data_IF_021636368936
#
_entry.id   IF_021636368936
#
_cell.length_a   1.000
_cell.length_b   1.000
_cell.length_c   1.000
_cell.angle_alpha   90.00
_cell.angle_beta   90.00
_cell.angle_gamma   90.00
#
_symmetry.space_group_name_H-M   'P 1'
#
loop_
_entity.id
_entity.type
_entity.pdbx_description
1 polymer ?
#
# COMPACT_ATOMS: atom_id res chain seq x y z
N UNK A 1 -30.07 7.35 -52.48
CA UNK A 1 -29.95 7.71 -50.69
C UNK A 1 -29.86 6.54 -49.96
N UNK A 2 -28.75 6.47 -49.44
CA UNK A 2 -28.52 5.01 -48.47
C UNK A 2 -29.30 5.52 -46.92
N UNK A 3 -30.28 4.81 -46.47
CA UNK A 3 -30.74 5.06 -44.79
C UNK A 3 -29.67 3.95 -44.01
N UNK A 4 -28.99 5.02 -43.19
CA UNK A 4 -27.78 3.68 -42.26
C UNK A 4 -28.45 4.28 -40.93
N UNK A 5 -28.86 3.09 -40.16
CA UNK A 5 -29.44 3.44 -38.83
C UNK A 5 -27.59 3.29 -38.23
N UNK A 6 -27.87 4.04 -36.98
CA UNK A 6 -26.73 4.04 -35.99
C UNK A 6 -27.45 3.32 -34.67
N UNK A 7 -27.03 2.63 -34.29
CA UNK A 7 -27.08 2.20 -32.91
C UNK A 7 -26.29 2.81 -31.60
N UNK A 8 -26.86 3.47 -30.61
CA UNK A 8 -25.91 3.85 -29.69
C UNK A 8 -26.74 2.92 -27.76
N UNK A 9 -25.68 2.70 -27.39
CA UNK A 9 -25.47 2.25 -26.25
C UNK A 9 -24.77 3.02 -25.20
N UNK A 10 -25.31 3.31 -24.23
CA UNK A 10 -25.24 4.08 -22.95
C UNK A 10 -24.77 3.20 -21.92
N UNK A 11 -23.84 3.16 -20.83
CA UNK A 11 -23.81 2.43 -19.73
C UNK A 11 -23.23 3.47 -18.27
N UNK A 12 -23.56 2.61 -17.48
CA UNK A 12 -23.34 3.83 -16.15
C UNK A 12 -22.62 3.17 -15.43
N UNK A 13 -21.16 3.29 -14.46
CA UNK A 13 -20.61 2.89 -13.80
C UNK A 13 -19.47 2.83 -13.65
N UNK A 14 -18.50 2.24 -12.99
CA UNK A 14 -16.76 2.48 -12.82
C UNK A 14 -16.12 1.70 -13.48
N UNK A 15 -15.19 2.29 -14.00
CA UNK A 15 -14.00 1.71 -14.77
C UNK A 15 -13.59 0.04 -14.31
N UNK A 16 -13.95 -0.67 -12.96
CA UNK A 16 -13.82 -1.87 -13.10
C UNK A 16 -15.29 -2.73 -13.49
N UNK A 17 -16.11 -2.24 -13.64
CA UNK A 17 -17.30 -2.94 -14.39
C UNK A 17 -16.70 -3.31 -15.82
N UNK A 18 -16.51 -4.31 -16.08
CA UNK A 18 -15.96 -4.33 -17.16
C UNK A 18 -17.57 -4.88 -18.43
N UNK A 19 -17.86 -3.72 -18.57
CA UNK A 19 -19.14 -3.26 -19.42
C UNK A 19 -18.76 -3.66 -20.83
N UNK A 20 -19.08 -4.73 -21.35
CA UNK A 20 -18.91 -5.10 -22.51
C UNK A 20 -17.14 -5.48 -23.24
N UNK A 21 -16.57 -6.57 -22.17
CA UNK A 21 -15.42 -7.04 -22.34
C UNK A 21 -15.56 -7.95 -23.72
N UNK A 22 -16.35 -8.27 -24.57
CA UNK A 22 -16.58 -8.80 -25.55
C UNK A 22 -17.23 -7.76 -26.81
N UNK A 23 -17.01 -6.66 -26.67
CA UNK A 23 -17.08 -5.27 -27.41
C UNK A 23 -16.53 -5.77 -28.63
N UNK A 24 -17.39 -5.77 -29.77
CA UNK A 24 -16.70 -5.43 -31.41
C UNK A 24 -15.97 -4.64 -31.53
N UNK A 25 -14.78 -4.22 -31.42
CA UNK A 25 -14.45 -3.07 -32.00
C UNK A 25 -14.60 -2.74 -33.32
N UNK A 26 -14.92 -1.80 -33.81
CA UNK A 26 -15.53 -1.38 -35.19
C UNK A 26 -14.76 -1.79 -36.01
N UNK A 27 -15.20 -2.47 -37.28
CA UNK A 27 -14.10 -2.86 -38.22
C UNK A 27 -13.58 -1.43 -39.20
N UNK A 28 -13.60 -0.26 -38.92
CA UNK A 28 -12.59 1.26 -38.78
C UNK A 28 -11.56 0.70 -38.96
N UNK A 29 -11.08 -0.01 -37.03
CA UNK A 29 -9.68 0.04 -36.88
C UNK A 29 -9.26 -1.26 -37.78
N UNK A 30 -7.68 -0.60 -38.40
CA UNK A 30 -6.98 -1.71 -39.01
C UNK A 30 -6.12 -3.30 -38.27
N UNK A 31 -7.43 -2.88 -36.73
CA UNK A 31 -6.54 -4.22 -35.73
C UNK A 31 -7.09 -5.14 -35.90
N UNK A 32 -7.00 -6.45 -36.06
CA UNK A 32 -7.50 -7.48 -35.80
C UNK A 32 -6.86 -8.87 -34.99
N UNK A 33 -7.32 -9.38 -34.26
CA UNK A 33 -6.92 -10.45 -33.23
C UNK A 33 -7.01 -9.86 -31.84
N UNK A 34 -6.73 -10.76 -31.17
CA UNK A 34 -6.60 -10.78 -29.55
C UNK A 34 -5.35 -10.34 -28.82
N UNK A 35 -4.57 -9.30 -30.02
CA UNK A 35 -3.79 -7.90 -29.35
C UNK A 35 -4.23 -7.05 -29.37
N UNK A 36 -5.29 -6.27 -30.05
CA UNK A 36 -6.22 -5.43 -30.26
C UNK A 36 -7.08 -5.01 -29.02
N UNK A 37 -7.36 -6.36 -27.95
CA UNK A 37 -8.26 -6.21 -26.74
C UNK A 37 -6.93 -5.93 -26.02
N UNK A 38 -5.69 -5.99 -26.11
CA UNK A 38 -4.98 -5.72 -24.73
C UNK A 38 -4.84 -4.10 -24.56
N UNK A 39 -5.01 -3.35 -25.30
CA UNK A 39 -4.67 -1.71 -25.44
C UNK A 39 -5.76 -1.02 -25.01
N UNK A 40 -7.35 -1.95 -25.65
CA UNK A 40 -8.56 -1.12 -24.94
C UNK A 40 -8.82 -1.93 -24.25
N UNK A 41 -8.30 -2.24 -22.63
CA UNK A 41 -8.89 -2.79 -21.43
C UNK A 41 -8.65 -1.65 -20.56
N UNK A 42 -9.62 -0.99 -19.74
CA UNK A 42 -9.94 -0.22 -19.12
C UNK A 42 -8.66 -0.15 -17.94
N UNK A 43 -7.71 0.47 -17.55
CA UNK A 43 -7.36 0.47 -16.17
C UNK A 43 -7.55 0.65 -15.35
N UNK A 44 -7.92 0.04 -14.05
CA UNK A 44 -8.49 0.65 -12.95
C UNK A 44 -7.39 0.56 -11.86
N UNK A 45 -7.19 2.03 -11.46
CA UNK A 45 -6.68 2.24 -10.72
C UNK A 45 -6.91 2.73 -9.47
N UNK A 46 -6.29 2.14 -8.41
CA UNK A 46 -6.72 1.85 -7.15
C UNK A 46 -5.89 3.07 -6.27
N UNK A 47 -6.86 4.62 -6.05
CA UNK A 47 -6.57 5.20 -5.12
C UNK A 47 -7.00 4.77 -3.99
N UNK A 48 -5.90 4.50 -3.36
CA UNK A 48 -6.16 4.13 -1.60
C UNK A 48 -5.93 5.73 -0.93
N UNK A 49 -6.81 5.21 0.36
CA UNK A 49 -6.87 7.00 1.22
C UNK A 49 -5.22 6.72 1.87
N UNK A 50 -4.31 7.39 1.95
CA UNK A 50 -3.27 7.44 2.98
C UNK A 50 -3.31 8.22 4.14
N UNK A 51 -2.96 7.62 5.33
CA UNK A 51 -3.15 8.03 6.49
C UNK A 51 -1.22 8.40 7.08
N UNK A 52 -1.23 9.14 8.24
CA UNK A 52 -0.16 9.51 8.77
C UNK A 52 0.22 8.16 10.17
N UNK A 53 0.74 7.26 10.23
CA UNK A 53 0.77 6.50 11.72
C UNK A 53 1.88 7.04 12.45
N UNK A 54 1.31 7.41 13.33
CA UNK A 54 2.62 8.12 14.31
C UNK A 54 2.86 7.03 15.08
N UNK A 55 3.57 6.50 15.82
CA UNK A 55 3.92 5.10 16.94
C UNK A 55 5.17 5.78 17.75
N UNK A 56 4.66 6.52 18.70
CA UNK A 56 5.31 6.96 19.99
C UNK A 56 6.27 5.34 21.01
N UNK A 57 6.95 5.69 20.66
CA UNK A 57 8.49 4.26 21.70
C UNK A 57 8.33 4.97 22.77
N UNK A 58 8.27 4.47 23.65
CA UNK A 58 8.14 5.32 25.08
C UNK A 58 9.41 4.81 25.98
N UNK A 59 9.23 3.21 26.26
CA UNK A 59 10.01 2.24 26.82
C UNK A 59 10.01 1.01 26.97
N UNK A 60 10.88 0.21 27.20
CA UNK A 60 10.91 -1.05 27.81
C UNK A 60 10.96 -1.48 29.20
N UNK A 61 10.78 -2.85 29.85
CA UNK A 61 10.76 -3.37 31.00
C UNK A 61 11.37 -4.64 31.31
N UNK A 62 12.40 -4.61 31.99
CA UNK A 62 12.87 -6.17 32.39
C UNK A 62 13.49 -6.63 30.87
N UNK A 63 14.22 -6.07 30.37
CA UNK A 63 14.98 -6.50 29.38
C UNK A 63 16.16 -7.81 30.31
N UNK A 64 16.50 -8.88 29.38
CA UNK A 64 16.80 -9.65 29.79
C UNK A 64 18.49 -9.33 29.09
N UNK A 65 19.25 -9.20 29.44
CA UNK A 65 20.88 -9.15 28.48
C UNK A 65 21.05 -10.00 28.27
N UNK A 66 22.16 -10.75 27.05
CA UNK A 66 22.75 -11.23 26.71
C UNK A 66 23.74 -11.35 27.13
N UNK A 67 24.38 -10.27 27.43
CA UNK A 67 25.61 -9.95 28.25
C UNK A 67 25.83 -9.64 29.77
N UNK A 68 26.35 -10.53 30.81
CA UNK A 68 25.43 -9.68 31.79
C UNK A 68 26.43 -8.63 32.16
N UNK A 69 28.17 -8.59 31.94
CA UNK A 69 29.20 -7.68 31.66
C UNK A 69 29.05 -6.49 31.47
N UNK A 70 27.53 -6.04 30.73
CA UNK A 70 27.79 -4.85 29.93
C UNK A 70 26.46 -4.17 29.80
N UNK A 71 26.17 -2.85 29.57
CA UNK A 71 24.68 -2.66 29.73
C UNK A 71 24.20 -2.39 28.31
N UNK A 72 22.86 -3.24 28.24
CA UNK A 72 22.35 -3.55 26.74
C UNK A 72 22.44 -2.58 25.75
N UNK A 73 23.19 -2.40 24.02
CA UNK A 73 22.42 -1.25 23.64
C UNK A 73 21.23 -2.00 22.44
N UNK A 74 20.14 -0.94 23.42
CA UNK A 74 19.03 -1.06 22.99
C UNK A 74 18.42 -0.26 22.00
N UNK A 75 17.45 -0.52 20.80
CA UNK A 75 16.70 0.10 19.93
C UNK A 75 15.31 -0.92 19.31
N UNK A 76 14.21 -0.56 19.20
CA UNK A 76 13.46 -0.75 18.38
C UNK A 76 13.15 -0.63 17.15
N UNK A 77 12.83 -1.86 16.59
CA UNK A 77 12.54 -1.64 14.76
C UNK A 77 11.20 -2.28 14.72
N UNK A 78 10.29 -0.76 14.65
CA UNK A 78 9.25 -0.76 13.89
C UNK A 78 9.14 -0.78 11.97
N UNK A 79 8.24 -1.95 12.23
CA UNK A 79 7.75 -2.24 10.87
C UNK A 79 6.29 -2.65 10.29
N UNK A 80 5.97 -1.39 9.25
CA UNK A 80 4.75 -1.50 8.75
C UNK A 80 4.96 -1.86 7.45
N UNK A 81 4.51 -3.29 6.63
CA UNK A 81 4.67 -3.84 5.21
C UNK A 81 6.10 -3.56 5.25
N UNK A 82 6.39 -2.81 4.30
CA UNK A 82 7.68 -2.89 3.77
C UNK A 82 8.61 -1.71 4.06
N UNK A 83 7.69 -1.24 4.92
CA UNK A 83 8.77 0.45 5.82
C UNK A 83 8.91 -0.26 6.78
N UNK A 84 10.26 0.26 7.25
CA UNK A 84 11.15 -0.24 8.26
C UNK A 84 11.59 1.28 9.13
N UNK A 85 11.26 1.86 10.07
CA UNK A 85 12.34 2.62 10.85
C UNK A 85 12.56 2.02 12.29
N UNK A 86 13.62 2.58 12.78
CA UNK A 86 14.10 1.93 13.75
C UNK A 86 14.28 3.40 14.95
N UNK A 87 14.36 3.56 16.39
CA UNK A 87 14.60 4.48 17.27
C UNK A 87 15.91 4.75 17.43
N UNK A 88 16.56 5.55 17.76
CA UNK A 88 17.75 5.97 18.67
C UNK A 88 18.00 4.61 19.61
N UNK A 89 19.19 3.99 19.35
CA UNK A 89 19.77 3.74 20.71
C UNK A 89 19.34 3.95 22.12
N UNK A 90 18.31 3.37 22.71
CA UNK A 90 18.59 4.57 24.46
C UNK A 90 20.09 4.80 25.13
N UNK A 91 19.66 5.71 25.80
CA UNK A 91 20.86 6.50 26.40
C UNK A 91 20.42 5.97 27.39
N UNK A 92 19.82 5.23 28.03
CA UNK A 92 19.77 4.65 29.25
C UNK A 92 20.42 3.59 29.71
N UNK A 93 21.54 3.67 30.42
CA UNK A 93 22.58 2.35 30.79
C UNK A 93 21.75 1.31 31.37
N UNK A 94 20.68 0.96 31.63
CA UNK A 94 19.44 0.02 32.51
C UNK A 94 19.13 -1.17 31.86
N UNK A 95 18.46 -1.96 32.18
CA UNK A 95 17.51 -2.72 31.56
C UNK A 95 16.09 -2.67 31.33
N UNK A 96 15.58 -1.35 31.81
CA UNK A 96 14.79 -0.57 31.53
C UNK A 96 15.26 0.68 30.49
N UNK A 97 15.39 0.43 29.57
CA UNK A 97 15.60 1.66 28.38
C UNK A 97 14.35 2.39 27.97
N UNK A 98 14.43 3.59 27.89
CA UNK A 98 13.81 4.78 27.56
C UNK A 98 14.18 5.27 26.36
N UNK A 99 13.26 5.81 25.01
CA UNK A 99 13.09 6.34 24.78
C UNK A 99 12.29 7.95 23.83
N UNK A 100 10.99 7.83 24.34
CA UNK A 100 10.39 8.86 24.12
C UNK A 100 10.16 9.55 22.75
N UNK A 101 10.58 8.66 21.74
CA UNK A 101 10.16 8.62 20.17
C UNK A 101 9.68 8.60 19.13
N UNK A 102 8.70 9.23 18.22
CA UNK A 102 8.34 9.11 17.57
C UNK A 102 8.63 8.67 16.07
N UNK A 103 8.28 7.41 15.71
CA UNK A 103 8.73 7.00 13.70
C UNK A 103 7.16 7.09 13.51
N UNK A 104 7.41 7.90 12.35
CA UNK A 104 6.27 8.32 11.37
C UNK A 104 6.04 7.29 10.51
N UNK A 105 5.02 6.75 10.01
CA UNK A 105 4.39 5.55 8.76
C UNK A 105 3.82 6.47 7.85
N UNK A 106 3.49 5.84 7.02
CA UNK A 106 2.29 6.24 5.86
C UNK A 106 1.70 4.98 5.70
N UNK A 107 0.59 4.66 5.96
CA UNK A 107 -0.55 3.65 5.80
C UNK A 107 -1.99 3.97 4.80
N UNK A 108 -1.69 2.95 3.94
CA UNK A 108 -3.12 2.70 3.05
C UNK A 108 -3.92 2.13 3.71
N UNK A 109 -5.37 2.68 3.34
CA UNK A 109 -6.59 2.00 3.64
C UNK A 109 -6.72 0.64 2.90
N UNK A 110 -7.51 -0.06 3.11
CA UNK A 110 -7.85 -1.14 4.36
C UNK A 110 -6.94 -1.59 5.33
N UNK A 111 -5.74 -0.76 5.57
CA UNK A 111 -4.87 -1.36 6.64
C UNK A 111 -4.41 -2.87 6.86
N UNK A 112 -4.44 -2.63 5.89
CA UNK A 112 -3.60 -4.67 5.64
C UNK A 112 -2.63 -4.90 6.12
N UNK A 113 -1.62 -4.11 6.94
CA UNK A 113 -0.43 -4.43 6.60
C UNK A 113 -0.15 -4.05 8.30
N UNK A 114 0.21 -5.33 9.32
CA UNK A 114 0.56 -5.16 10.43
C UNK A 114 1.67 -4.44 10.97
N UNK A 115 1.75 -4.06 12.06
CA UNK A 115 2.90 -2.83 12.82
C UNK A 115 3.29 -4.27 13.34
N UNK A 116 4.52 -4.40 13.21
CA UNK A 116 5.78 -5.28 13.87
C UNK A 116 6.90 -4.70 15.03
N UNK A 117 7.10 -4.84 15.82
CA UNK A 117 8.03 -4.19 16.38
C UNK A 117 8.93 -4.75 16.89
#
# INVERSE_FOLDING_TARGET
KGRGELMLAVWWGTQADEAFPEAWISDAANVSGPEALANFRSKVYLSPKLWYLRVNVIEAQDLVPSDKGRFPEVYVRATLGSHVQKTRISQSRSINPTWNEDLMFVAAEPFEEPLIL
#
